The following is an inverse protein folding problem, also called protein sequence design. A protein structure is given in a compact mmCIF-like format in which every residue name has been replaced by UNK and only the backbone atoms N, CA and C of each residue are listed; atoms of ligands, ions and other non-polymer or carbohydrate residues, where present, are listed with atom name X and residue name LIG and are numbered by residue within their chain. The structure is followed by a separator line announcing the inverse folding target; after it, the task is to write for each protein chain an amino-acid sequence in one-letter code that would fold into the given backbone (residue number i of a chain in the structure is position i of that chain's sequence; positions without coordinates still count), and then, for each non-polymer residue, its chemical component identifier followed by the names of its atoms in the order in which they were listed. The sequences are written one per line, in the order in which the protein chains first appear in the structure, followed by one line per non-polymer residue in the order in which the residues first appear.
data_IF_033729908640
#
_entry.id   IF_033729908640
#
_cell.length_a   1.000
_cell.length_b   1.000
_cell.length_c   1.000
_cell.angle_alpha   90.00
_cell.angle_beta   90.00
_cell.angle_gamma   90.00
#
_symmetry.space_group_name_H-M   'P 1'
#
loop_
_entity.id
_entity.type
_entity.pdbx_description
1 polymer ?
#
# COMPACT_ATOMS: atom_id res chain seq x y z
N UNK A 1 21.24 12.65 18.50
CA UNK A 1 19.82 11.95 18.72
C UNK A 1 19.61 11.38 16.94
N UNK A 2 19.12 10.29 17.39
CA UNK A 2 19.07 9.07 16.10
C UNK A 2 17.60 9.25 16.23
N UNK A 3 17.04 9.68 14.84
CA UNK A 3 15.59 9.64 14.30
C UNK A 3 15.25 8.14 13.51
N UNK A 4 15.01 7.11 14.63
CA UNK A 4 14.81 5.95 13.71
C UNK A 4 13.37 6.35 12.50
N UNK A 5 13.90 5.84 11.57
CA UNK A 5 12.60 5.52 10.80
C UNK A 5 11.83 4.32 10.70
N UNK A 6 10.26 4.97 11.26
CA UNK A 6 9.96 3.88 11.61
C UNK A 6 9.35 3.38 10.20
N UNK A 7 9.45 2.71 9.24
CA UNK A 7 9.12 1.79 8.16
C UNK A 7 7.84 1.71 8.93
N UNK A 8 6.82 1.47 7.94
CA UNK A 8 5.16 0.65 8.69
C UNK A 8 5.36 -0.47 8.45
N UNK A 9 5.53 -0.79 9.48
CA UNK A 9 5.21 -2.85 9.86
C UNK A 9 4.26 -3.36 8.93
N UNK A 10 4.78 -3.69 8.03
CA UNK A 10 4.65 -4.18 6.80
C UNK A 10 3.79 -5.96 7.88
N UNK A 11 2.34 -5.83 7.36
CA UNK A 11 1.29 -6.89 7.91
C UNK A 11 1.86 -8.04 8.12
N UNK A 12 2.73 -8.54 8.94
CA UNK A 12 3.20 -10.18 8.38
C UNK A 12 1.53 -10.66 8.37
N UNK A 13 1.03 -10.91 6.88
CA UNK A 13 0.37 -11.98 6.63
C UNK A 13 0.84 -13.00 7.16
N UNK A 14 -0.19 -13.63 8.75
CA UNK A 14 -0.44 -14.62 9.73
C UNK A 14 -1.78 -15.36 8.72
N UNK A 15 -1.83 -15.53 7.75
CA UNK A 15 -2.80 -16.20 6.85
C UNK A 15 -3.26 -17.39 7.51
N UNK A 16 -2.50 -18.02 8.54
CA UNK A 16 -2.71 -19.44 9.05
C UNK A 16 -1.98 -20.37 8.07
N UNK A 17 -1.83 -20.12 6.83
CA UNK A 17 -1.15 -20.81 5.63
C UNK A 17 -0.02 -21.38 6.02
N UNK A 18 0.19 -22.68 6.71
CA UNK A 18 2.12 -23.73 6.35
C UNK A 18 1.66 -24.06 5.18
N UNK A 19 2.35 -23.92 4.41
CA UNK A 19 2.20 -25.21 3.04
C UNK A 19 3.62 -25.16 3.30
N UNK A 20 4.34 -26.72 3.14
CA UNK A 20 4.91 -27.17 3.13
C UNK A 20 6.09 -27.95 3.72
N UNK A 21 6.18 -29.42 3.89
CA UNK A 21 7.26 -30.05 3.64
C UNK A 21 7.11 -31.39 3.64
N UNK A 22 7.56 -32.25 2.69
CA UNK A 22 7.36 -33.61 2.45
C UNK A 22 7.86 -34.21 3.11
N UNK A 23 8.23 -34.18 4.11
CA UNK A 23 8.61 -34.72 5.39
C UNK A 23 7.92 -34.98 6.47
N UNK A 24 6.84 -34.26 6.88
CA UNK A 24 5.92 -34.36 7.53
C UNK A 24 4.75 -35.71 7.71
N UNK A 25 5.13 -36.69 8.09
CA UNK A 25 3.89 -37.94 7.90
C UNK A 25 3.34 -37.50 8.63
N UNK A 26 2.06 -36.92 8.08
CA UNK A 26 0.70 -36.80 8.79
C UNK A 26 -0.09 -37.37 9.43
N UNK A 27 0.97 -39.25 9.79
CA UNK A 27 0.24 -39.99 10.70
C UNK A 27 0.56 -39.66 12.16
N UNK A 28 1.43 -39.03 12.61
CA UNK A 28 2.30 -39.18 13.92
C UNK A 28 1.36 -37.96 15.17
N UNK A 29 0.55 -36.78 14.56
CA UNK A 29 0.01 -35.89 15.48
C UNK A 29 -1.90 -36.31 15.48
N UNK A 30 -2.26 -36.94 16.85
CA UNK A 30 -3.11 -36.87 17.22
C UNK A 30 -4.23 -35.58 17.27
N UNK A 31 -3.05 -34.53 17.61
CA UNK A 31 -3.97 -33.33 17.74
C UNK A 31 -3.90 -32.34 16.37
N UNK A 32 -3.33 -33.13 15.13
CA UNK A 32 -3.16 -31.45 13.86
C UNK A 32 -4.86 -31.70 14.07
N UNK A 33 -5.48 -30.35 13.98
CA UNK A 33 -6.89 -29.97 13.02
C UNK A 33 -6.02 -29.82 11.52
N UNK A 34 -6.98 -30.60 10.49
CA UNK A 34 -5.93 -29.92 9.50
C UNK A 34 -6.28 -28.87 9.11
N UNK A 35 -5.79 -27.58 8.66
CA UNK A 35 -6.50 -25.97 8.81
C UNK A 35 -7.16 -26.52 6.65
N UNK A 36 -8.29 -26.22 7.14
CA UNK A 36 -9.47 -26.43 6.52
C UNK A 36 -9.27 -25.22 5.27
N UNK A 37 -9.06 -25.31 4.50
CA UNK A 37 -8.57 -24.05 3.18
C UNK A 37 -10.31 -23.66 2.96
N UNK A 38 -10.71 -23.01 3.62
CA UNK A 38 -11.90 -22.25 3.74
C UNK A 38 -11.82 -21.23 2.44
N UNK A 39 -13.17 -21.77 2.02
CA UNK A 39 -13.45 -20.65 0.28
C UNK A 39 -13.59 -19.25 0.86
N UNK A 40 -12.71 -18.24 0.39
CA UNK A 40 -12.85 -16.95 0.98
C UNK A 40 -13.26 -15.87 -0.43
N UNK A 41 -14.63 -14.80 -0.03
CA UNK A 41 -15.18 -13.83 -0.55
C UNK A 41 -14.98 -12.51 0.19
N UNK A 42 -14.40 -11.73 0.13
CA UNK A 42 -14.68 -10.09 0.50
C UNK A 42 -15.05 -9.48 -0.27
N UNK A 43 -14.61 -9.45 -1.70
CA UNK A 43 -15.38 -8.34 -2.49
C UNK A 43 -15.91 -8.76 -3.75
N UNK A 44 -17.46 -8.93 -4.08
CA UNK A 44 -18.24 -9.43 -5.09
C UNK A 44 -18.71 -8.43 -5.74
N UNK A 45 -18.16 -7.87 -6.68
CA UNK A 45 -18.17 -6.54 -7.99
C UNK A 45 -17.74 -7.01 -9.06
N UNK A 46 -17.93 -6.23 -9.94
CA UNK A 46 -17.50 -6.52 -11.73
C UNK A 46 -17.28 -4.93 -11.53
N UNK A 47 -16.57 -4.61 -12.65
CA UNK A 47 -16.14 -3.29 -12.90
C UNK A 47 -16.00 -3.51 -14.45
N UNK A 48 -17.50 -2.17 -14.94
CA UNK A 48 -17.41 -2.68 -16.06
C UNK A 48 -16.37 -1.53 -17.08
N UNK A 49 -16.17 -2.18 -18.42
CA UNK A 49 -15.41 -0.97 -19.28
C UNK A 49 -15.74 0.83 -19.71
N UNK A 50 -17.10 0.45 -19.73
CA UNK A 50 -17.58 2.01 -19.44
C UNK A 50 -17.04 2.79 -18.37
N UNK A 51 -17.30 2.01 -16.54
CA UNK A 51 -16.77 2.58 -16.00
C UNK A 51 -15.15 3.38 -15.49
N UNK A 52 -14.60 2.14 -15.93
CA UNK A 52 -12.73 2.23 -15.82
C UNK A 52 -12.59 2.76 -17.02
N UNK A 53 -12.95 3.24 -17.90
CA UNK A 53 -12.77 4.50 -18.86
C UNK A 53 -12.82 5.39 -18.37
N UNK A 54 -14.48 6.20 -17.43
CA UNK A 54 -15.21 7.06 -16.89
C UNK A 54 -14.09 7.36 -15.85
N UNK A 55 -13.43 6.75 -15.02
CA UNK A 55 -13.05 7.05 -13.78
C UNK A 55 -11.36 7.42 -14.24
N UNK A 56 -10.67 6.90 -15.44
CA UNK A 56 -9.62 7.36 -15.72
C UNK A 56 -9.69 8.55 -16.63
N UNK A 57 -10.75 8.89 -17.83
CA UNK A 57 -10.95 10.06 -17.56
C UNK A 57 -11.05 11.33 -16.96
N UNK A 58 -11.98 10.84 -15.92
CA UNK A 58 -11.96 11.89 -14.21
C UNK A 58 -10.47 12.22 -13.42
N UNK A 59 -9.18 10.89 -14.07
CA UNK A 59 -8.21 11.53 -13.93
C UNK A 59 -7.40 12.35 -14.30
N UNK A 60 -7.58 12.33 -15.69
CA UNK A 60 -7.00 13.38 -16.74
C UNK A 60 -7.83 14.23 -16.51
N UNK A 61 -8.74 14.82 -16.28
CA UNK A 61 -9.84 15.92 -16.09
C UNK A 61 -9.06 16.56 -14.76
N UNK A 62 -9.07 15.85 -13.90
CA UNK A 62 -8.06 16.36 -12.52
C UNK A 62 -6.58 17.00 -12.72
N UNK A 63 -5.97 16.41 -13.79
CA UNK A 63 -4.63 17.00 -14.20
C UNK A 63 -5.16 18.09 -15.31
N UNK A 64 -6.15 17.93 -16.06
CA UNK A 64 -6.04 19.28 -16.68
C UNK A 64 -6.71 20.44 -15.81
N UNK A 65 -7.44 19.96 -14.53
CA UNK A 65 -8.08 21.64 -14.27
C UNK A 65 -6.83 22.11 -13.33
N UNK A 66 -5.93 21.00 -12.59
CA UNK A 66 -4.62 21.28 -11.79
C UNK A 66 -3.39 21.54 -12.68
N UNK A 67 -3.22 22.49 -13.42
CA UNK A 67 -1.96 22.73 -14.36
C UNK A 67 -1.07 23.33 -14.11
N UNK A 68 -1.25 23.54 -12.23
CA UNK A 68 0.08 23.87 -11.18
C UNK A 68 0.43 22.60 -10.38
N UNK A 69 -0.28 21.49 -9.93
CA UNK A 69 0.62 20.58 -9.23
C UNK A 69 1.82 20.62 -10.23
N UNK A 70 2.71 19.45 -8.75
CA UNK A 70 4.15 19.89 -9.17
C UNK A 70 4.44 18.49 -8.66
N UNK A 71 5.48 17.37 -8.89
CA UNK A 71 6.24 16.21 -8.02
C UNK A 71 7.48 16.81 -7.60
N UNK A 72 7.34 17.10 -6.51
CA UNK A 72 8.62 17.33 -5.51
C UNK A 72 9.16 16.22 -5.51
N UNK A 73 10.61 16.40 -5.87
CA UNK A 73 11.72 15.55 -5.37
C UNK A 73 11.26 15.49 -3.92
N UNK A 74 12.51 13.88 -3.04
CA UNK A 74 12.81 13.90 -1.65
C UNK A 74 13.57 14.94 -0.85
N UNK A 75 14.39 15.61 -2.05
CA UNK A 75 15.45 16.73 -1.33
C UNK A 75 14.61 18.19 -1.90
N UNK A 76 14.22 18.62 -2.70
CA UNK A 76 13.06 19.37 -2.24
C UNK A 76 11.84 20.02 -1.23
N UNK A 77 11.46 18.50 -1.19
CA UNK A 77 10.34 18.38 -0.34
C UNK A 77 11.29 18.79 0.93
N UNK A 78 12.43 18.06 1.31
CA UNK A 78 12.97 18.85 2.80
C UNK A 78 13.29 19.85 2.63
N UNK A 79 13.78 21.15 2.04
CA UNK A 79 13.75 22.40 1.95
C UNK A 79 12.79 23.12 2.39
N UNK A 80 11.84 22.36 2.35
CA UNK A 80 10.59 23.25 2.18
C UNK A 80 10.41 23.50 3.69
N UNK A 81 9.83 24.91 3.80
CA UNK A 81 8.82 25.18 5.68
C UNK A 81 7.97 24.16 5.12
N UNK A 82 7.54 23.25 6.29
CA UNK A 82 6.17 22.51 6.26
C UNK A 82 4.91 23.12 6.59
N UNK A 83 3.80 23.34 6.19
CA UNK A 83 2.73 23.75 6.65
C UNK A 83 1.99 22.34 7.07
N UNK A 84 1.24 22.25 8.21
CA UNK A 84 0.98 20.77 8.60
C UNK A 84 -0.41 21.41 9.12
N UNK A 85 -1.41 20.38 9.40
CA UNK A 85 -2.71 20.99 10.22
C UNK A 85 -2.69 22.11 10.66
N UNK A 86 -2.00 21.94 11.77
CA UNK A 86 -1.79 23.75 12.59
C UNK A 86 -1.28 24.68 11.79
N UNK A 87 -0.20 24.78 10.95
CA UNK A 87 0.17 25.65 10.82
C UNK A 87 -1.08 26.11 9.71
N UNK A 88 -1.77 25.60 9.10
CA UNK A 88 -2.92 26.23 8.24
C UNK A 88 -4.30 27.36 8.90
N UNK A 89 -4.31 26.62 10.45
CA UNK A 89 -5.21 27.51 11.08
C UNK A 89 -4.52 28.79 11.23
N UNK A 90 -2.87 28.98 11.56
CA UNK A 90 -1.78 29.88 12.13
C UNK A 90 -1.92 31.18 10.97
N UNK A 91 -1.53 30.80 9.35
CA UNK A 91 -1.61 31.03 8.48
C UNK A 91 -3.29 32.14 8.10
N UNK A 92 -4.15 31.52 8.26
CA UNK A 92 -5.18 32.16 7.65
C UNK A 92 -5.38 32.87 9.35
N UNK A 93 -5.46 33.03 10.13
CA UNK A 93 -5.06 33.76 11.99
C UNK A 93 -4.53 34.84 11.48
N UNK A 94 -3.00 34.90 10.28
CA UNK A 94 -2.40 36.14 9.90
C UNK A 94 -3.13 36.66 8.70
N UNK A 95 -3.83 36.08 8.16
CA UNK A 95 -4.21 36.32 6.85
C UNK A 95 -4.97 37.04 7.27
N UNK A 96 -6.19 37.12 8.37
CA UNK A 96 -7.18 38.04 8.84
C UNK A 96 -6.34 38.91 9.69
N UNK A 97 -5.56 38.77 10.27
CA UNK A 97 -5.12 40.22 11.23
C UNK A 97 -4.69 41.30 10.17
N UNK A 98 -3.49 40.36 9.03
CA UNK A 98 -3.19 41.54 8.00
C UNK A 98 -3.96 41.94 7.15
N UNK A 99 -5.09 41.56 7.02
CA UNK A 99 -6.70 42.31 6.67
C UNK A 99 -6.77 43.45 6.80
N UNK A 100 -6.89 42.84 8.68
CA UNK A 100 -7.04 44.23 9.55
C UNK A 100 -6.33 45.37 10.26
N UNK A 101 -5.26 45.19 9.96
CA UNK A 101 -4.14 46.05 9.64
C UNK A 101 -3.31 46.35 8.42
N UNK A 102 -3.80 46.53 7.55
CA UNK A 102 -3.08 46.74 5.80
C UNK A 102 -2.00 47.58 6.38
N UNK A 103 -2.26 49.09 6.98
CA UNK A 103 -1.80 49.90 7.28
C UNK A 103 0.09 49.69 8.14
N UNK A 104 0.26 48.89 8.75
CA UNK A 104 0.96 48.04 9.41
C UNK A 104 1.86 46.90 8.32
N UNK A 105 1.70 46.08 7.47
CA UNK A 105 1.90 45.35 6.68
C UNK A 105 3.70 46.54 5.66
N UNK A 106 4.09 45.76 5.79
CA UNK A 106 5.22 46.17 5.44
C UNK A 106 5.01 46.43 3.74
N UNK A 107 5.49 47.38 2.94
CA UNK A 107 5.92 47.44 1.61
C UNK A 107 6.22 46.32 0.88
N UNK A 108 7.37 45.82 1.40
CA UNK A 108 8.27 44.58 0.63
C UNK A 108 7.53 43.07 0.71
N UNK A 109 6.03 43.30 1.55
CA UNK A 109 5.25 41.57 1.80
C UNK A 109 4.16 42.38 0.38
N UNK A 110 3.93 40.89 -0.50
CA UNK A 110 3.44 41.21 -1.39
C UNK A 110 1.83 40.22 -1.15
N UNK A 111 0.98 40.73 -0.41
CA UNK A 111 -0.06 40.58 0.37
C UNK A 111 -1.11 40.40 -0.67
N UNK A 112 -1.34 40.52 -1.87
CA UNK A 112 -2.10 39.71 -2.60
C UNK A 112 -1.80 38.67 -3.34
N UNK A 113 -0.45 38.55 -3.41
CA UNK A 113 0.20 36.63 -3.69
C UNK A 113 -0.09 36.07 -2.35
N UNK A 114 0.15 36.71 -1.16
CA UNK A 114 0.02 35.88 0.10
C UNK A 114 -1.29 35.36 0.35
N UNK A 115 -2.57 36.02 -0.24
CA UNK A 115 -3.96 35.81 0.20
C UNK A 115 -4.26 34.66 -0.84
N UNK A 116 -3.69 34.71 -2.13
CA UNK A 116 -4.12 33.73 -3.14
C UNK A 116 -3.55 32.29 -2.67
N UNK A 117 -2.10 32.11 -2.08
CA UNK A 117 -1.63 31.14 -1.59
C UNK A 117 -2.29 30.25 -0.45
N UNK A 118 -2.68 31.70 -0.04
CA UNK A 118 -3.77 30.73 1.08
C UNK A 118 -4.69 29.93 0.98
N UNK A 119 -5.66 30.61 0.30
CA UNK A 119 -6.75 30.27 -0.51
C UNK A 119 -6.40 29.34 -1.10
N UNK A 120 -5.56 28.93 -2.01
CA UNK A 120 -5.15 27.67 -2.76
C UNK A 120 -4.55 26.62 -2.02
N UNK A 121 -3.85 27.07 -0.61
CA UNK A 121 -3.28 25.87 0.21
C UNK A 121 -4.93 25.11 1.15
N UNK A 122 -6.07 26.31 1.04
CA UNK A 122 -7.19 25.38 1.78
C UNK A 122 -7.84 24.71 0.91
N UNK A 123 -8.07 25.45 -0.13
CA UNK A 123 -8.68 24.32 -1.44
C UNK A 123 -7.77 23.27 -1.71
N UNK A 124 -6.54 22.95 -1.96
CA UNK A 124 -5.57 21.72 -1.68
C UNK A 124 -5.36 20.84 -0.99
N UNK A 125 -5.88 21.41 0.11
CA UNK A 125 -6.06 20.86 1.92
C UNK A 125 -7.45 19.74 1.84
N UNK A 126 -8.46 20.64 0.87
CA UNK A 126 -9.64 19.73 0.57
C UNK A 126 -9.49 18.43 -0.41
N UNK A 127 -8.98 18.40 -1.21
CA UNK A 127 -8.28 18.13 -2.42
C UNK A 127 -7.79 16.85 -2.11
N UNK A 128 -6.84 17.10 -1.33
CA UNK A 128 -5.72 15.49 -1.08
C UNK A 128 -6.73 15.13 -0.24
N UNK A 129 -7.27 15.51 1.32
CA UNK A 129 -8.18 14.46 1.87
C UNK A 129 -8.71 13.26 1.06
N UNK A 130 -9.39 14.07 0.09
CA UNK A 130 -10.84 13.38 -0.34
C UNK A 130 -9.79 12.40 -1.44
N UNK A 131 -8.82 12.82 -2.23
CA UNK A 131 -8.10 11.68 -2.97
C UNK A 131 -7.09 10.75 -1.96
N UNK A 132 -6.57 11.36 -0.82
CA UNK A 132 -6.15 10.16 0.49
C UNK A 132 -7.21 9.19 0.22
N UNK A 133 -8.31 9.39 0.93
CA UNK A 133 -9.91 8.65 1.22
C UNK A 133 -9.61 7.62 0.34
N UNK A 134 -9.96 7.93 -1.31
CA UNK A 134 -9.87 6.58 -2.37
C UNK A 134 -9.02 6.03 -2.35
N UNK A 135 -7.36 6.96 -2.57
CA UNK A 135 -6.80 5.56 -2.47
C UNK A 135 -6.38 4.58 -2.07
N UNK A 136 -6.73 4.97 -0.37
CA UNK A 136 -6.51 4.09 0.47
C UNK A 136 -8.03 3.12 0.66
N UNK A 137 -8.92 3.43 0.28
CA UNK A 137 -10.18 2.45 -0.03
C UNK A 137 -9.76 1.57 -1.19
N UNK A 138 -9.04 2.33 -2.09
CA UNK A 138 -8.90 1.41 -3.20
C UNK A 138 -7.95 0.33 -2.83
N UNK A 139 -6.82 0.64 -2.24
CA UNK A 139 -5.89 -0.34 -1.36
C UNK A 139 -5.93 -1.36 -0.91
N UNK A 140 -7.19 -0.57 -0.13
CA UNK A 140 -8.08 -2.07 0.95
C UNK A 140 -8.47 -3.34 0.02
N UNK A 141 -9.15 -2.75 -0.79
CA UNK A 141 -10.34 -2.99 -1.98
C UNK A 141 -9.01 -4.13 -2.75
N UNK A 142 -7.88 -3.66 -3.57
CA UNK A 142 -6.98 -4.56 -3.92
C UNK A 142 -6.51 -5.42 -3.39
N UNK A 143 -5.88 -5.15 -2.10
CA UNK A 143 -5.86 -6.36 -1.03
C UNK A 143 -6.94 -7.33 -0.84
N UNK A 144 -7.94 -7.05 -0.48
CA UNK A 144 -9.08 -8.21 -0.24
C UNK A 144 -9.46 -8.66 -2.03
N UNK A 145 -9.43 -7.80 -2.90
CA UNK A 145 -9.81 -8.91 -4.45
C UNK A 145 -8.33 -9.62 -4.38
N UNK A 146 -7.30 -9.36 -3.95
CA UNK A 146 -5.81 -10.40 -4.12
C UNK A 146 -5.92 -11.49 -3.45
N UNK A 147 -6.77 -10.90 -1.89
CA UNK A 147 -6.73 -12.30 -0.95
C UNK A 147 -7.56 -13.48 -1.49
N UNK A 148 -9.06 -12.83 -2.27
CA UNK A 148 -9.89 -13.80 -2.47
C UNK A 148 -9.52 -14.80 -3.69
N UNK A 149 -8.58 -14.33 -4.52
CA UNK A 149 -8.13 -14.91 -5.79
C UNK A 149 -7.11 -15.63 -5.73
N UNK A 150 -6.09 -15.30 -4.81
CA UNK A 150 -5.22 -16.38 -4.22
C UNK A 150 -5.57 -17.23 -3.68
N UNK A 151 -6.87 -17.51 -2.55
CA UNK A 151 -7.23 -18.22 -1.86
C UNK A 151 -7.43 -19.81 -2.83
N UNK A 152 -8.88 -19.00 -3.79
CA UNK A 152 -9.40 -19.71 -4.91
C UNK A 152 -8.21 -20.27 -6.09
N UNK A 153 -7.16 -19.61 -5.81
CA UNK A 153 -5.88 -19.93 -6.97
C UNK A 153 -4.99 -21.25 -6.29
N UNK A 154 -4.74 -21.37 -4.65
CA UNK A 154 -4.37 -22.33 -3.96
C UNK A 154 -5.58 -23.89 -4.16
N UNK A 155 -6.96 -23.41 -3.45
CA UNK A 155 -7.90 -24.72 -3.83
C UNK A 155 -7.79 -25.17 -5.41
N UNK A 156 -7.77 -24.27 -5.99
CA UNK A 156 -7.35 -24.59 -7.66
C UNK A 156 -6.10 -25.67 -7.92
N UNK A 157 -4.87 -25.00 -7.26
CA UNK A 157 -3.77 -25.93 -7.72
C UNK A 157 -3.80 -26.64 -6.84
N UNK A 158 -4.30 -27.31 -5.59
CA UNK A 158 -4.54 -28.00 -4.76
C UNK A 158 -5.30 -29.27 -5.68
N UNK A 159 -6.64 -29.04 -6.62
CA UNK A 159 -7.24 -29.55 -6.74
C UNK A 159 -6.42 -30.76 -7.93
N UNK A 160 -5.37 -29.31 -8.99
CA UNK A 160 -5.28 -29.79 -9.78
C UNK A 160 -3.96 -30.78 -9.77
N UNK A 161 -2.94 -30.57 -8.70
CA UNK A 161 -2.10 -31.88 -7.96
C UNK A 161 -2.52 -32.94 -7.51
N UNK A 162 -3.69 -33.09 -7.27
CA UNK A 162 -4.33 -34.14 -6.80
C UNK A 162 -4.72 -34.94 -8.48
N UNK A 163 -5.26 -34.19 -9.35
CA UNK A 163 -5.81 -34.80 -10.38
C UNK A 163 -4.50 -34.84 -11.44
N UNK A 164 -3.48 -33.99 -11.16
CA UNK A 164 -2.37 -34.33 -12.29
C UNK A 164 -1.08 -35.39 -12.07
N UNK A 165 -1.28 -36.67 -11.32
CA UNK A 165 -0.37 -37.31 -10.96
C UNK A 165 0.25 -38.22 -12.29
N UNK A 166 -0.55 -38.33 -13.05
CA UNK A 166 -0.01 -39.24 -14.09
C UNK A 166 0.20 -38.56 -15.60
N UNK A 167 -0.01 -37.22 -15.75
CA UNK A 167 -0.55 -36.84 -17.33
C UNK A 167 0.13 -34.91 -17.58
N UNK A 168 -0.12 -34.42 -18.53
CA UNK A 168 0.48 -33.46 -18.93
C UNK A 168 -0.02 -32.17 -17.83
N UNK A 169 -0.88 -32.14 -17.20
CA UNK A 169 -1.77 -31.21 -16.54
C UNK A 169 -0.22 -31.01 -14.94
N UNK A 170 0.77 -31.92 -15.08
CA UNK A 170 1.88 -32.76 -14.08
C UNK A 170 2.62 -30.88 -14.62
N UNK A 171 3.41 -31.14 -15.45
CA UNK A 171 4.23 -30.23 -15.71
C UNK A 171 3.71 -28.93 -15.33
N UNK A 172 2.40 -28.38 -15.98
CA UNK A 172 2.41 -27.31 -15.93
C UNK A 172 2.01 -26.49 -14.38
N UNK A 173 1.59 -27.52 -13.65
CA UNK A 173 1.07 -27.18 -11.87
C UNK A 173 2.74 -26.99 -11.27
N UNK A 174 3.63 -28.52 -11.74
CA UNK A 174 4.88 -28.38 -11.18
C UNK A 174 5.44 -26.71 -11.20
N UNK A 175 5.84 -26.27 -12.51
CA UNK A 175 6.24 -24.84 -13.01
C UNK A 175 5.92 -23.52 -12.22
N UNK A 176 3.82 -24.06 -11.93
CA UNK A 176 3.35 -23.01 -11.08
C UNK A 176 3.71 -23.10 -9.82
N UNK A 177 4.25 -24.15 -9.01
CA UNK A 177 4.40 -24.49 -7.72
C UNK A 177 6.07 -23.88 -7.69
N UNK A 178 7.45 -23.98 -8.22
CA UNK A 178 8.50 -22.84 -8.43
C UNK A 178 8.65 -21.86 -7.65
N UNK A 179 7.37 -21.14 -7.45
CA UNK A 179 7.02 -19.73 -6.40
C UNK A 179 7.22 -20.58 -5.07
N UNK A 180 6.59 -21.10 -4.71
CA UNK A 180 6.68 -22.33 -2.91
C UNK A 180 8.43 -22.44 -3.01
N UNK A 181 9.04 -22.64 -3.95
CA UNK A 181 10.00 -23.79 -3.97
C UNK A 181 11.73 -22.59 -3.13
N UNK A 182 11.56 -21.43 -3.62
CA UNK A 182 12.66 -20.32 -3.57
C UNK A 182 11.95 -19.51 -2.08
N UNK A 183 10.78 -20.20 -1.33
CA UNK A 183 10.45 -19.68 0.17
C UNK A 183 11.21 -20.20 1.04
N UNK A 184 12.35 -21.39 0.59
CA UNK A 184 13.23 -22.15 1.43
C UNK A 184 14.43 -22.05 2.21
N UNK A 185 14.92 -21.00 0.87
CA UNK A 185 16.21 -20.81 0.98
C UNK A 185 16.73 -19.82 1.55
N UNK A 186 16.31 -19.08 2.19
CA UNK A 186 16.28 -18.36 2.72
C UNK A 186 16.23 -17.73 4.00
N UNK A 187 15.97 -18.83 4.72
CA UNK A 187 15.73 -18.91 6.44
C UNK A 187 17.10 -20.42 7.42
N UNK A 188 17.73 -20.61 6.67
CA UNK A 188 19.02 -21.49 7.25
C UNK A 188 20.16 -21.02 7.09
N UNK A 189 20.94 -19.50 7.24
CA UNK A 189 21.89 -19.32 7.38
C UNK A 189 22.09 -18.51 8.62
N UNK A 190 23.23 -19.50 9.69
CA UNK A 190 23.15 -18.31 11.02
C UNK A 190 23.77 -19.36 12.40
N UNK A 191 25.29 -20.11 11.92
CA UNK A 191 25.56 -20.12 13.43
C UNK A 191 26.37 -21.46 13.58
N UNK A 192 27.53 -21.43 12.69
CA UNK A 192 28.31 -22.44 12.56
C UNK A 192 29.83 -21.39 13.93
N UNK A 193 29.86 -21.69 14.50
CA UNK A 193 31.07 -20.91 15.45
C UNK A 193 32.24 -21.50 15.15
N UNK A 194 33.38 -20.68 14.94
CA UNK A 194 34.79 -21.34 14.75
C UNK A 194 35.66 -21.40 16.21
N UNK A 195 35.39 -22.49 16.31
CA UNK A 195 36.67 -23.19 17.65
C UNK A 195 38.09 -22.52 17.79
N UNK A 196 38.52 -21.55 19.18
CA UNK A 196 38.71 -20.86 19.63
C UNK A 196 40.47 -21.51 19.71
N UNK A 197 41.55 -20.77 18.66
CA UNK A 197 42.37 -21.43 18.83
C UNK A 197 43.65 -20.84 20.51
N UNK A 198 44.10 -22.40 21.11
CA UNK A 198 44.96 -22.34 22.48
C UNK A 198 46.22 -22.21 21.50
#
# INVERSE_FOLDING_TARGET
MQFSESIPRMARYNTGITYGSARYNEAENPNHKPSRIMSQNLVSAVLTQEDFDAVMAAFDLIESKLPFIKDLTPAERRGLVKMGPDSLSFVTGIQSLAAQNADSVPASVDLAEFNKDVALSQQMYQINQRAQAIAENSDDTTMAVGSDSMVSGLILYAVFQALGKAGALNVNVAELGRRFRKRRGAGSGGGETPPAQS
#
